data_IF_184810754702
#
_entry.id   IF_184810754702
#
_cell.length_a   1.000
_cell.length_b   1.000
_cell.length_c   1.000
_cell.angle_alpha   90.00
_cell.angle_beta   90.00
_cell.angle_gamma   90.00
#
_symmetry.space_group_name_H-M   'P 1'
#
loop_
_entity.id
_entity.type
_entity.pdbx_description
1 polymer ?
#
# COMPACT_ATOMS: atom_id res chain seq x y z
N UNK A 1 1.29 -1.15 30.24
CA UNK A 1 2.57 -1.10 30.57
C UNK A 1 2.85 -1.51 32.63
N UNK A 2 2.14 -1.07 32.97
CA UNK A 2 2.01 -0.97 34.47
C UNK A 2 2.20 -2.43 34.95
N UNK A 3 1.16 -3.23 34.23
CA UNK A 3 0.25 -4.93 34.56
C UNK A 3 1.91 -5.52 34.07
N UNK A 4 2.25 -4.90 33.58
CA UNK A 4 4.10 -5.89 32.58
C UNK A 4 4.74 -5.88 33.97
N UNK A 5 4.97 -4.22 33.75
CA UNK A 5 5.57 -3.91 35.64
C UNK A 5 5.64 -4.39 36.63
N UNK A 6 3.99 -5.23 37.17
CA UNK A 6 3.54 -5.96 38.20
C UNK A 6 4.01 -7.39 37.85
N UNK A 7 3.75 -7.78 36.59
CA UNK A 7 4.09 -9.19 36.18
C UNK A 7 5.90 -9.49 36.40
N UNK A 8 6.58 -8.50 36.20
CA UNK A 8 7.96 -8.46 36.09
C UNK A 8 8.74 -8.97 37.29
N UNK A 9 7.66 -8.83 38.60
CA UNK A 9 7.92 -9.33 40.27
C UNK A 9 7.83 -10.85 40.17
N UNK A 10 7.22 -11.59 39.24
CA UNK A 10 6.89 -13.10 39.43
C UNK A 10 7.98 -13.64 38.20
N UNK A 11 8.83 -13.12 37.61
CA UNK A 11 9.89 -13.40 36.65
C UNK A 11 9.50 -13.38 35.17
N UNK A 12 10.47 -13.19 34.00
CA UNK A 12 10.32 -12.75 32.68
C UNK A 12 8.82 -13.85 32.12
N UNK A 13 8.82 -15.19 32.54
CA UNK A 13 7.67 -15.29 31.83
C UNK A 13 6.54 -15.18 31.81
N UNK A 14 5.88 -14.46 33.15
CA UNK A 14 4.79 -13.67 33.11
C UNK A 14 5.02 -12.13 33.02
N UNK A 15 6.05 -11.63 32.80
CA UNK A 15 6.69 -10.29 32.04
C UNK A 15 6.48 -10.53 30.37
N UNK A 16 6.86 -11.75 29.42
CA UNK A 16 6.50 -12.31 28.45
C UNK A 16 5.00 -12.35 28.34
N UNK A 17 4.26 -12.88 28.91
CA UNK A 17 2.70 -13.55 28.56
C UNK A 17 1.92 -12.20 28.86
N UNK A 18 2.34 -10.85 29.91
CA UNK A 18 1.59 -9.96 29.76
C UNK A 18 1.95 -8.75 28.71
N UNK A 19 3.44 -8.60 27.46
CA UNK A 19 3.08 -7.75 26.85
C UNK A 19 3.15 -8.68 25.60
N UNK A 20 2.90 -9.32 25.26
CA UNK A 20 2.06 -10.48 24.40
C UNK A 20 0.82 -9.70 24.26
N UNK A 21 0.24 -10.05 25.50
CA UNK A 21 -1.59 -10.18 25.76
C UNK A 21 -1.63 -8.44 25.59
N UNK A 22 -0.87 -7.59 25.85
CA UNK A 22 -0.66 -6.40 25.82
C UNK A 22 -0.50 -5.85 24.51
N UNK A 23 0.32 -6.31 23.68
CA UNK A 23 0.24 -6.04 22.33
C UNK A 23 -1.09 -6.33 21.54
N UNK A 24 -1.65 -7.63 21.72
CA UNK A 24 -2.85 -8.34 21.17
C UNK A 24 -3.66 -7.42 21.30
N UNK A 25 -4.38 -7.18 22.99
CA UNK A 25 -5.52 -5.98 23.04
C UNK A 25 -5.35 -4.60 22.19
N UNK A 26 -3.87 -4.37 22.07
CA UNK A 26 -3.85 -2.99 21.68
C UNK A 26 -4.18 -2.92 20.01
N UNK A 27 -4.44 -4.74 19.07
CA UNK A 27 -5.29 -4.23 18.05
C UNK A 27 -6.98 -3.38 17.96
N UNK A 28 -7.61 -3.82 19.07
CA UNK A 28 -8.92 -3.63 19.45
C UNK A 28 -9.24 -2.22 18.71
N UNK A 29 -8.64 -1.06 19.38
CA UNK A 29 -9.37 0.06 19.49
C UNK A 29 -9.06 0.17 17.75
N UNK A 30 -7.50 0.07 17.86
CA UNK A 30 -6.96 0.79 16.34
C UNK A 30 -8.30 0.21 15.10
N UNK A 31 -7.75 -1.24 15.02
CA UNK A 31 -8.95 -1.45 13.92
C UNK A 31 -10.78 -1.23 14.11
N UNK A 32 -10.79 -0.91 15.05
CA UNK A 32 -12.50 -0.31 14.82
C UNK A 32 -12.10 0.67 15.04
N UNK A 33 -11.50 1.60 14.97
CA UNK A 33 -11.13 3.09 13.95
C UNK A 33 -10.66 3.23 12.73
N UNK A 34 -10.01 2.23 12.25
CA UNK A 34 -9.98 1.52 10.80
C UNK A 34 -11.02 1.56 10.05
N UNK A 35 -11.94 1.03 10.61
CA UNK A 35 -13.20 0.62 9.85
C UNK A 35 -14.09 1.34 10.05
N UNK A 36 -14.17 2.56 10.85
CA UNK A 36 -15.15 3.86 11.31
C UNK A 36 -14.27 4.51 10.22
N UNK A 37 -13.23 4.80 9.93
CA UNK A 37 -12.69 5.51 9.32
C UNK A 37 -13.11 5.31 7.70
N UNK A 38 -12.60 3.74 7.48
CA UNK A 38 -12.93 3.56 5.41
C UNK A 38 -14.60 3.51 5.80
N UNK A 39 -15.82 3.25 6.67
CA UNK A 39 -16.72 3.08 6.09
C UNK A 39 -17.43 4.75 6.41
N UNK A 40 -16.80 5.64 7.19
CA UNK A 40 -17.16 7.08 6.98
C UNK A 40 -16.69 7.54 5.58
N UNK A 41 -15.39 7.62 5.24
CA UNK A 41 -15.18 8.14 4.29
C UNK A 41 -15.89 7.51 2.96
N UNK A 42 -16.62 6.51 3.00
CA UNK A 42 -16.90 5.65 1.85
C UNK A 42 -18.17 6.43 1.83
N UNK A 43 -18.85 6.58 2.80
CA UNK A 43 -20.54 6.89 2.60
C UNK A 43 -20.91 8.55 1.78
N UNK A 44 -18.93 9.27 2.48
CA UNK A 44 -18.98 10.80 1.72
C UNK A 44 -18.88 10.73 0.31
N UNK A 45 -18.15 9.73 0.18
CA UNK A 45 -17.25 9.85 -1.40
C UNK A 45 -16.93 8.79 -2.49
N UNK A 46 -17.41 7.65 -1.89
CA UNK A 46 -17.02 6.08 -2.06
C UNK A 46 -15.71 5.80 -1.88
N UNK A 47 -14.86 5.13 -2.88
CA UNK A 47 -13.69 4.74 -2.48
C UNK A 47 -12.54 5.99 -2.82
N UNK A 48 -13.13 6.86 -3.66
CA UNK A 48 -12.48 8.48 -3.93
C UNK A 48 -12.32 8.69 -2.14
N UNK A 49 -13.39 9.29 -1.52
CA UNK A 49 -13.50 9.54 -0.31
C UNK A 49 -12.36 8.72 0.69
N UNK A 50 -12.42 7.28 0.82
CA UNK A 50 -11.64 6.33 0.98
C UNK A 50 -9.80 6.96 0.67
N UNK A 51 -9.75 6.99 -0.71
CA UNK A 51 -7.95 7.53 -0.85
C UNK A 51 -8.23 8.84 -0.51
N UNK A 52 -8.44 10.04 -0.51
CA UNK A 52 -8.79 11.39 0.48
C UNK A 52 -8.03 11.11 1.46
N UNK A 53 -9.26 10.29 2.27
CA UNK A 53 -9.17 10.35 3.96
C UNK A 53 -7.45 9.54 3.90
N UNK A 54 -6.79 8.47 3.27
CA UNK A 54 -5.58 8.18 2.84
C UNK A 54 -4.53 9.15 3.04
N UNK A 55 -5.04 10.13 1.65
CA UNK A 55 -4.29 11.53 1.63
C UNK A 55 -3.94 11.99 2.72
N UNK A 56 -5.14 12.58 3.46
CA UNK A 56 -5.13 13.30 4.09
C UNK A 56 -4.67 13.43 5.53
N UNK A 57 -4.34 12.07 5.97
CA UNK A 57 -3.34 11.50 6.99
C UNK A 57 -1.63 11.87 6.46
N UNK A 58 -1.66 11.73 5.40
CA UNK A 58 -0.04 12.15 4.69
C UNK A 58 -0.12 13.60 4.98
N UNK A 59 -1.09 14.47 5.16
CA UNK A 59 -1.02 15.70 4.76
C UNK A 59 0.18 16.70 6.17
N UNK A 60 0.26 16.01 7.09
CA UNK A 60 1.36 16.04 8.64
C UNK A 60 2.77 15.62 8.63
N UNK A 61 2.90 14.65 7.53
CA UNK A 61 4.00 13.86 7.08
C UNK A 61 5.04 14.71 8.05
N UNK A 62 5.56 15.52 7.70
CA UNK A 62 7.08 16.38 7.56
C UNK A 62 6.88 16.46 8.68
N UNK A 63 5.79 16.78 9.80
CA UNK A 63 5.73 17.03 11.42
C UNK A 63 5.64 15.31 12.05
N UNK A 64 5.32 14.09 11.85
CA UNK A 64 5.50 13.03 12.11
C UNK A 64 7.21 12.72 12.11
N UNK A 65 7.54 12.90 10.52
CA UNK A 65 9.28 12.15 10.42
C UNK A 65 9.91 12.99 11.32
N UNK A 66 9.56 14.31 11.80
CA UNK A 66 10.53 14.91 12.62
C UNK A 66 10.76 14.38 13.84
N UNK A 67 9.09 14.41 14.58
CA UNK A 67 8.94 13.78 15.77
C UNK A 67 9.39 12.47 16.17
N UNK A 68 9.67 11.39 15.02
CA UNK A 68 10.33 10.08 14.96
C UNK A 68 11.39 10.15 14.63
N UNK A 69 12.04 11.12 13.89
CA UNK A 69 13.49 11.31 14.11
C UNK A 69 14.28 11.92 15.20
N UNK A 70 13.59 12.22 16.13
CA UNK A 70 13.72 13.42 17.56
C UNK A 70 14.27 12.17 18.63
N UNK A 71 13.77 11.02 18.44
CA UNK A 71 13.82 9.92 19.06
C UNK A 71 15.37 9.31 19.06
N UNK A 72 15.74 8.77 17.99
CA UNK A 72 17.02 8.15 17.62
C UNK A 72 18.42 9.10 17.58
N UNK A 73 17.78 10.23 17.54
CA UNK A 73 18.68 11.08 17.29
C UNK A 73 19.22 11.38 19.04
N UNK A 74 18.22 11.30 20.27
CA UNK A 74 18.25 11.55 21.97
C UNK A 74 18.83 10.22 21.94
N UNK A 75 19.27 9.62 21.54
CA UNK A 75 19.56 7.89 22.16
C UNK A 75 20.89 7.81 21.91
N UNK A 76 20.96 7.97 20.41
CA UNK A 76 22.69 8.26 19.85
C UNK A 76 23.38 9.85 20.90
N UNK A 77 22.40 10.36 21.18
CA UNK A 77 23.28 12.06 22.22
C UNK A 77 23.41 10.83 23.38
N UNK A 78 22.87 10.17 23.90
CA UNK A 78 22.58 9.94 25.29
C UNK A 78 23.81 8.62 25.08
N UNK A 79 23.71 7.88 23.84
CA UNK A 79 25.51 6.93 23.94
C UNK A 79 26.36 7.60 23.74
N UNK A 80 26.79 8.95 23.05
CA UNK A 80 27.66 10.02 22.83
C UNK A 80 28.03 10.66 24.80
N UNK A 81 27.19 10.61 25.16
CA UNK A 81 27.26 11.24 26.55
C UNK A 81 27.67 10.01 27.77
N UNK A 82 27.53 8.87 27.57
CA UNK A 82 27.88 7.80 28.22
C UNK A 82 29.18 7.48 27.57
N UNK A 83 29.61 7.24 26.40
CA UNK A 83 31.18 6.78 25.44
C UNK A 83 32.16 7.88 26.03
N UNK A 84 31.51 9.32 26.11
CA UNK A 84 32.34 10.25 26.18
C UNK A 84 32.72 10.79 27.79
N UNK A 85 32.16 9.74 28.75
CA UNK A 85 32.45 9.89 30.47
C UNK A 85 31.74 11.04 30.96
N UNK A 86 30.78 12.06 30.10
CA UNK A 86 30.51 13.32 30.56
C UNK A 86 29.47 13.60 31.71
N UNK A 87 29.67 14.89 32.27
CA UNK A 87 28.63 14.46 33.82
C UNK A 87 27.39 14.59 33.67
N UNK A 88 26.69 13.12 35.08
CA UNK A 88 25.84 12.53 35.16
C UNK A 88 24.49 13.02 34.91
N UNK A 89 24.56 14.75 35.01
CA UNK A 89 23.62 15.28 34.54
C UNK A 89 22.82 15.52 33.31
N UNK A 90 24.31 15.41 32.46
CA UNK A 90 23.85 15.09 30.80
C UNK A 90 23.30 13.72 30.46
N UNK A 91 23.58 12.70 30.84
CA UNK A 91 22.93 11.72 31.13
C UNK A 91 21.67 11.65 31.14
N UNK A 92 21.31 11.89 32.31
CA UNK A 92 20.06 12.33 33.06
C UNK A 92 18.94 12.86 32.44
N UNK A 93 19.33 14.30 30.98
CA UNK A 93 18.75 15.06 30.66
C UNK A 93 18.64 14.25 29.19
N UNK A 94 19.18 13.40 28.53
CA UNK A 94 19.20 12.62 27.26
C UNK A 94 18.58 11.51 27.60
N UNK A 95 18.62 10.79 28.67
CA UNK A 95 17.64 9.51 29.13
C UNK A 95 15.90 10.42 29.24
N UNK A 96 15.50 11.24 29.61
CA UNK A 96 14.70 11.58 29.50
C UNK A 96 14.38 12.39 28.25
N UNK A 97 15.16 12.77 27.33
CA UNK A 97 14.83 12.91 26.18
C UNK A 97 14.29 11.76 24.75
N UNK A 98 15.06 11.06 25.71
CA UNK A 98 14.94 9.44 25.03
C UNK A 98 13.54 8.52 25.05
N UNK A 99 13.45 8.67 26.49
CA UNK A 99 11.91 8.34 27.15
C UNK A 99 11.02 9.14 26.07
N UNK A 100 10.93 10.40 25.67
CA UNK A 100 10.01 10.81 24.99
C UNK A 100 10.51 10.50 23.69
N UNK A 101 11.51 10.07 23.14
CA UNK A 101 11.75 9.41 21.70
C UNK A 101 11.31 8.29 21.83
N UNK A 102 11.12 7.20 22.87
CA UNK A 102 10.35 5.93 22.63
C UNK A 102 9.39 6.32 22.17
N UNK A 103 8.30 7.02 23.02
CA UNK A 103 7.05 7.69 22.63
C UNK A 103 6.49 7.80 21.66
N UNK A 104 7.43 8.77 20.84
CA UNK A 104 7.22 9.44 20.23
C UNK A 104 7.48 8.80 18.68
N UNK A 105 8.63 7.68 18.42
CA UNK A 105 8.74 6.43 17.83
C UNK A 105 7.55 5.80 18.00
N UNK A 106 6.98 4.98 18.56
CA UNK A 106 5.49 4.41 19.33
C UNK A 106 4.30 4.71 18.36
N UNK A 107 4.20 6.71 18.31
CA UNK A 107 3.37 7.20 17.62
C UNK A 107 3.35 6.99 16.26
N UNK A 108 4.69 7.25 15.56
CA UNK A 108 5.49 7.49 14.14
C UNK A 108 5.14 6.05 13.89
N UNK A 109 5.32 5.20 14.22
CA UNK A 109 5.18 3.61 14.20
C UNK A 109 3.65 3.45 13.47
N UNK A 110 3.23 3.38 14.56
CA UNK A 110 1.52 3.75 14.87
C UNK A 110 0.76 4.30 13.37
N UNK A 111 1.20 5.37 12.71
CA UNK A 111 0.68 6.18 11.78
C UNK A 111 1.30 5.68 10.11
N UNK A 112 2.31 5.65 10.43
CA UNK A 112 2.85 4.61 9.67
C UNK A 112 2.34 3.28 8.97
N UNK A 113 1.64 2.86 9.75
CA UNK A 113 0.57 1.46 9.88
C UNK A 113 -0.79 2.10 9.22
N UNK A 114 -1.26 2.73 9.91
CA UNK A 114 -2.57 3.55 9.73
C UNK A 114 -2.22 4.09 8.26
N UNK A 115 -1.41 4.66 8.22
CA UNK A 115 -1.15 4.99 5.97
C UNK A 115 -1.36 4.07 5.53
N UNK A 116 -0.43 2.85 5.82
CA UNK A 116 -0.36 1.68 5.17
C UNK A 116 -1.24 1.21 4.38
N UNK A 117 -2.34 1.07 5.64
CA UNK A 117 -3.52 0.20 5.68
C UNK A 117 -4.81 0.99 4.61
N UNK A 118 -5.08 2.62 4.73
CA UNK A 118 -5.66 3.08 3.71
C UNK A 118 -5.18 3.42 2.47
N UNK A 119 -3.68 3.59 2.53
CA UNK A 119 -3.15 3.90 0.61
C UNK A 119 -3.12 2.23 0.69
N UNK A 120 -3.04 0.99 1.19
CA UNK A 120 -3.35 -0.33 0.29
C UNK A 120 -5.01 -0.48 -0.15
N UNK A 121 -5.81 0.42 0.47
CA UNK A 121 -7.47 -0.08 0.48
C UNK A 121 -7.49 1.32 -1.08
N UNK A 122 -6.98 2.48 -1.01
CA UNK A 122 -6.82 2.94 -2.36
C UNK A 122 -6.04 1.98 -3.44
N UNK A 123 -5.15 1.41 -3.45
CA UNK A 123 -4.31 1.10 -4.14
C UNK A 123 -5.31 -0.09 -4.78
N UNK A 124 -6.04 -0.89 -3.99
CA UNK A 124 -7.01 -1.89 -4.30
C UNK A 124 -8.22 -1.08 -5.24
N UNK A 125 -8.68 -0.12 -5.04
CA UNK A 125 -9.57 1.16 -6.45
C UNK A 125 -9.02 1.08 -7.45
N UNK A 126 -7.57 1.70 -6.96
CA UNK A 126 -7.12 1.64 -8.68
C UNK A 126 -6.89 0.11 -9.27
N UNK A 127 -6.23 -0.96 -8.37
CA UNK A 127 -6.04 -2.38 -9.03
C UNK A 127 -7.20 -2.76 -9.55
N UNK A 128 -8.23 -2.91 -9.17
CA UNK A 128 -9.52 -3.04 -9.44
C UNK A 128 -10.09 -2.51 -11.23
N UNK A 129 -9.58 -1.21 -11.13
CA UNK A 129 -9.99 -0.54 -12.52
C UNK A 129 -8.79 -0.69 -13.42
N UNK A 130 -7.31 -1.26 -12.91
CA UNK A 130 -6.39 -1.29 -14.01
C UNK A 130 -6.59 -2.85 -14.51
N UNK A 131 -7.39 -3.76 -13.80
CA UNK A 131 -7.45 -4.96 -14.22
C UNK A 131 -8.92 -5.33 -14.82
N UNK A 132 -9.69 -4.28 -15.37
CA UNK A 132 -11.62 -4.64 -15.42
C UNK A 132 -11.83 -5.73 -14.66
N UNK A 133 -11.50 -5.61 -13.40
CA UNK A 133 -12.49 -6.65 -12.57
C UNK A 133 -13.74 -6.09 -12.31
N UNK A 134 -14.94 -6.47 -11.82
CA UNK A 134 -15.71 -5.64 -11.27
C UNK A 134 -15.92 -5.90 -10.23
N UNK A 135 -15.16 -6.15 -9.07
CA UNK A 135 -14.29 -6.45 -7.39
C UNK A 135 -13.67 -7.63 -7.42
N UNK A 136 -13.53 -8.10 -5.76
CA UNK A 136 -13.09 -9.02 -5.34
C UNK A 136 -13.82 -9.83 -5.08
N UNK A 137 -14.65 -10.88 -5.61
CA UNK A 137 -15.45 -12.19 -4.66
C UNK A 137 -15.26 -12.90 -3.82
N UNK A 138 -15.40 -12.71 -2.77
CA UNK A 138 -14.85 -13.85 -1.46
C UNK A 138 -15.56 -14.86 -1.86
N UNK A 139 -16.37 -15.57 -2.59
CA UNK A 139 -17.32 -16.68 -2.80
C UNK A 139 -16.45 -17.87 -3.53
N UNK A 140 -15.65 -17.00 -4.51
CA UNK A 140 -14.77 -17.32 -5.39
C UNK A 140 -13.71 -18.57 -4.65
N UNK A 141 -13.89 -19.67 -4.75
CA UNK A 141 -12.59 -20.96 -3.89
C UNK A 141 -11.38 -20.36 -4.30
N UNK A 142 -10.54 -20.12 -5.59
CA UNK A 142 -9.53 -18.96 -5.57
C UNK A 142 -9.05 -17.96 -4.78
N UNK A 143 -10.28 -17.17 -4.66
CA UNK A 143 -9.81 -16.22 -3.90
C UNK A 143 -9.82 -16.00 -2.91
N UNK A 144 -10.75 -16.68 -1.91
CA UNK A 144 -10.74 -17.30 -0.50
C UNK A 144 -9.50 -17.95 -0.16
N UNK A 145 -9.15 -18.79 -1.59
CA UNK A 145 -8.04 -19.45 -1.07
C UNK A 145 -6.68 -18.63 -0.83
N UNK A 146 -6.53 -17.65 -1.93
CA UNK A 146 -5.42 -16.25 -2.03
C UNK A 146 -5.40 -16.06 -1.09
N UNK A 147 -6.79 -15.49 -0.51
CA UNK A 147 -6.91 -14.65 1.07
C UNK A 147 -6.14 -15.06 1.71
N UNK A 148 -5.94 -16.65 2.46
CA UNK A 148 -5.45 -17.46 3.54
C UNK A 148 -4.38 -16.94 3.23
N UNK A 149 -3.55 -17.55 2.00
CA UNK A 149 -1.98 -17.52 1.33
C UNK A 149 -1.60 -15.84 1.87
N UNK A 150 -2.76 -15.03 1.57
CA UNK A 150 -2.10 -13.45 1.60
C UNK A 150 -1.93 -13.20 3.29
N UNK A 151 -3.12 -13.50 3.79
CA UNK A 151 -3.38 -13.86 5.57
C UNK A 151 -2.15 -14.53 6.19
N UNK A 152 -1.20 -15.36 5.84
CA UNK A 152 0.00 -15.86 6.30
C UNK A 152 0.97 -15.07 5.82
N UNK A 153 1.58 -14.49 4.93
CA UNK A 153 2.41 -13.47 4.53
C UNK A 153 3.10 -12.94 5.54
N UNK A 154 2.21 -12.18 6.27
CA UNK A 154 3.07 -11.33 7.14
C UNK A 154 2.63 -11.81 8.60
N UNK A 155 2.48 -13.42 9.47
CA UNK A 155 3.23 -13.88 10.15
C UNK A 155 4.54 -14.97 9.87
N UNK A 156 4.76 -15.22 8.08
CA UNK A 156 5.70 -16.04 8.15
C UNK A 156 7.29 -14.99 7.88
N UNK A 157 6.74 -13.56 7.25
CA UNK A 157 7.92 -12.62 7.14
C UNK A 157 7.96 -12.42 8.33
N UNK A 158 7.07 -12.03 9.64
CA UNK A 158 7.84 -11.67 10.86
C UNK A 158 8.73 -12.88 11.62
N UNK A 159 8.24 -14.16 11.60
CA UNK A 159 9.28 -15.36 12.06
C UNK A 159 10.74 -15.49 11.18
N UNK A 160 10.26 -14.81 9.72
CA UNK A 160 11.56 -15.33 9.64
C UNK A 160 12.60 -13.78 9.95
N UNK A 161 11.97 -12.78 10.12
CA UNK A 161 12.63 -11.73 10.59
C UNK A 161 13.17 -11.60 12.19
N UNK A 162 12.46 -12.20 12.72
CA UNK A 162 12.33 -12.29 14.09
C UNK A 162 13.61 -13.45 14.58
N UNK A 163 13.69 -14.55 13.45
CA UNK A 163 14.84 -15.32 13.70
C UNK A 163 16.04 -15.69 12.90
N UNK A 164 16.20 -14.09 11.96
CA UNK A 164 17.17 -13.41 11.61
C UNK A 164 18.16 -12.97 12.54
N UNK A 165 17.37 -11.93 13.62
CA UNK A 165 17.64 -11.14 14.42
C UNK A 165 18.44 -12.25 15.79
N UNK A 166 17.29 -12.82 15.85
CA UNK A 166 17.92 -13.85 16.91
C UNK A 166 19.01 -14.92 16.38
N UNK A 167 19.48 -15.19 15.24
CA UNK A 167 20.85 -15.58 14.98
C UNK A 167 22.04 -14.67 15.40
N UNK A 168 21.65 -13.43 15.30
CA UNK A 168 22.89 -12.62 14.26
C UNK A 168 23.51 -11.69 15.71
N UNK A 169 21.90 -12.15 17.14
CA UNK A 169 22.37 -11.55 18.23
C UNK A 169 23.07 -12.60 19.14
N UNK A 170 22.69 -13.93 18.93
CA UNK A 170 23.65 -14.70 19.55
C UNK A 170 24.86 -14.64 19.29
N UNK A 171 25.62 -14.50 17.88
CA UNK A 171 26.91 -14.17 17.40
C UNK A 171 27.48 -13.48 17.98
N UNK A 172 26.63 -12.23 18.63
CA UNK A 172 27.19 -10.90 18.65
C UNK A 172 27.44 -11.17 20.49
N UNK A 173 26.42 -11.62 20.88
CA UNK A 173 26.48 -11.95 22.72
C UNK A 173 27.82 -12.95 22.71
N UNK A 174 28.19 -14.28 22.05
CA UNK A 174 29.12 -15.03 21.85
C UNK A 174 30.43 -14.04 21.92
N UNK A 175 30.63 -13.24 20.69
CA UNK A 175 31.42 -11.91 20.60
C UNK A 175 31.90 -11.48 21.66
N UNK A 176 30.89 -10.75 21.94
CA UNK A 176 31.38 -9.81 23.48
C UNK A 176 32.23 -10.63 24.75
N UNK A 177 31.07 -11.78 24.69
CA UNK A 177 31.93 -12.87 25.42
C UNK A 177 32.74 -12.94 25.25
N UNK A 178 33.88 -13.46 24.31
CA UNK A 178 34.84 -13.59 23.62
C UNK A 178 35.62 -12.14 24.61
N UNK A 179 35.24 -11.20 23.80
CA UNK A 179 36.48 -10.18 24.10
C UNK A 179 36.04 -9.89 25.56
N UNK A 180 35.27 -10.13 26.26
CA UNK A 180 35.44 -9.84 27.77
C UNK A 180 36.19 -11.00 28.51
N UNK A 181 36.37 -12.22 27.72
CA UNK A 181 37.38 -12.87 28.49
C UNK A 181 38.90 -12.90 28.12
N UNK A 182 38.84 -12.82 26.66
CA UNK A 182 40.29 -13.14 26.05
C UNK A 182 41.10 -11.60 25.99
N UNK A 183 40.47 -10.81 26.42
CA UNK A 183 41.40 -9.71 25.84
C UNK A 183 41.44 -8.64 27.31
N UNK A 184 42.86 -8.48 27.93
CA UNK A 184 42.87 -8.06 29.02
C UNK A 184 42.77 -6.80 29.02
N UNK A 185 41.79 -6.09 30.35
CA UNK A 185 41.65 -4.52 30.51
C UNK A 185 40.86 -4.19 30.18
N UNK A 186 39.56 -5.07 29.44
CA UNK A 186 38.51 -4.93 28.66
C UNK A 186 37.50 -4.24 30.41
N UNK A 187 36.89 -5.65 31.10
CA UNK A 187 36.59 -5.37 32.33
C UNK A 187 37.00 -4.26 33.32
N UNK A 188 38.67 -3.62 33.18
CA UNK A 188 38.72 -2.82 34.07
C UNK A 188 38.99 -1.37 33.58
N UNK A 189 38.25 -1.29 32.67
CA UNK A 189 38.32 0.14 31.46
C UNK A 189 39.56 0.04 30.50
N UNK A 190 40.93 -0.17 31.36
CA UNK A 190 41.69 0.11 30.44
C UNK A 190 42.38 -0.96 29.13
N UNK A 191 41.83 -1.65 28.46
CA UNK A 191 41.35 -2.22 27.45
C UNK A 191 40.81 -1.91 26.16
N UNK A 192 41.14 -1.41 25.12
CA UNK A 192 40.09 -1.28 23.59
C UNK A 192 39.69 -2.29 23.35
N UNK A 193 38.25 -2.47 23.50
CA UNK A 193 37.25 -3.22 22.39
C UNK A 193 37.57 -3.73 21.11
N UNK A 194 37.08 -4.48 20.19
CA UNK A 194 36.98 -4.57 18.83
C UNK A 194 35.08 -4.55 18.60
N UNK A 195 35.26 -3.15 18.24
CA UNK A 195 34.04 -2.70 17.74
C UNK A 195 33.61 -2.98 16.36
N UNK A 196 34.94 -2.89 15.57
CA UNK A 196 34.84 -3.47 13.94
C UNK A 196 34.38 -4.63 13.57
N UNK A 197 34.54 -5.90 14.82
CA UNK A 197 33.78 -7.56 14.63
C UNK A 197 32.85 -7.25 14.99
N UNK A 198 31.63 -6.73 15.77
CA UNK A 198 30.41 -6.11 16.26
C UNK A 198 29.67 -6.12 14.99
N UNK A 199 30.60 -4.59 14.35
CA UNK A 199 29.90 -4.35 13.31
C UNK A 199 29.55 -5.27 12.07
N UNK A 200 30.77 -5.58 12.04
CA UNK A 200 31.01 -6.88 11.01
C UNK A 200 30.31 -8.12 11.14
N UNK A 201 29.61 -8.48 12.34
CA UNK A 201 28.61 -9.40 12.56
C UNK A 201 27.36 -8.92 12.10
N UNK A 202 26.52 -7.87 12.54
CA UNK A 202 25.61 -7.18 12.26
C UNK A 202 25.23 -6.69 10.61
N UNK A 203 26.46 -6.62 10.32
CA UNK A 203 26.25 -5.88 8.74
C UNK A 203 26.13 -7.34 8.10
N UNK A 204 27.26 -8.32 8.12
CA UNK A 204 27.02 -9.96 7.22
C UNK A 204 25.57 -10.27 7.43
N UNK A 205 25.16 -10.38 8.72
CA UNK A 205 23.57 -10.96 9.22
C UNK A 205 22.49 -10.49 8.39
N UNK A 206 22.61 -9.05 8.36
CA UNK A 206 21.35 -8.11 7.58
C UNK A 206 21.48 -8.13 6.15
N UNK A 207 22.83 -7.71 5.99
CA UNK A 207 22.72 -8.06 4.09
C UNK A 207 22.16 -9.37 3.56
N UNK A 208 22.67 -10.96 4.60
CA UNK A 208 22.36 -11.93 4.17
C UNK A 208 21.09 -12.38 4.67
N UNK A 209 20.12 -12.17 5.48
CA UNK A 209 18.98 -12.17 5.90
C UNK A 209 18.01 -11.76 5.60
N UNK A 210 18.10 -10.36 4.80
CA UNK A 210 17.20 -9.82 4.32
C UNK A 210 16.72 -10.18 2.92
N UNK A 211 17.43 -10.60 2.24
CA UNK A 211 17.22 -10.99 0.79
C UNK A 211 15.72 -12.34 1.03
N UNK A 212 15.71 -12.76 1.82
CA UNK A 212 14.75 -13.95 1.62
C UNK A 212 12.90 -13.20 1.81
N UNK A 213 12.97 -12.41 2.81
CA UNK A 213 11.63 -11.47 3.61
C UNK A 213 11.59 -10.86 2.67
N UNK A 214 12.71 -10.16 1.43
CA UNK A 214 12.40 -8.67 0.78
C UNK A 214 12.35 -9.74 -0.88
N UNK A 215 12.94 -11.06 -1.31
CA UNK A 215 12.05 -11.89 -2.34
C UNK A 215 11.02 -12.21 -2.34
N UNK A 216 10.47 -12.78 -0.88
CA UNK A 216 8.94 -13.53 -0.74
C UNK A 216 7.57 -12.16 -0.91
N UNK A 217 8.08 -11.00 -0.61
CA UNK A 217 7.22 -9.87 -1.06
C UNK A 217 6.99 -9.66 -2.20
N UNK A 218 8.36 -9.89 -2.88
CA UNK A 218 8.19 -9.15 -4.24
C UNK A 218 7.51 -10.08 -5.64
N UNK A 219 7.95 -11.65 -5.02
CA UNK A 219 7.70 -12.71 -6.14
C UNK A 219 6.65 -13.19 -5.77
N UNK A 220 6.10 -13.51 -4.51
CA UNK A 220 4.56 -13.89 -4.37
C UNK A 220 3.42 -13.26 -4.97
N UNK A 221 3.45 -11.55 -5.04
CA UNK A 221 1.87 -11.33 -5.75
C UNK A 221 2.28 -11.29 -7.26
N UNK A 222 3.53 -12.05 -7.50
CA UNK A 222 3.90 -12.13 -9.01
C UNK A 222 3.59 -13.31 -9.59
N UNK A 223 3.73 -14.38 -9.20
CA UNK A 223 3.58 -16.04 -8.81
C UNK A 223 2.42 -16.23 -9.09
N UNK A 224 1.50 -15.42 -8.30
CA UNK A 224 -0.08 -15.46 -7.66
C UNK A 224 -0.87 -14.43 -9.07
N UNK A 225 -0.55 -13.37 -9.12
CA UNK A 225 -1.02 -12.49 -10.51
C UNK A 225 -0.96 -13.86 -11.87
N UNK A 226 0.30 -14.03 -12.07
CA UNK A 226 0.79 -14.63 -13.09
C UNK A 226 -0.17 -16.34 -13.43
N UNK A 227 -0.37 -16.51 -12.30
CA UNK A 227 -0.63 -18.28 -12.35
C UNK A 227 -2.18 -18.11 -11.87
N UNK A 228 -2.58 -17.19 -11.00
CA UNK A 228 -4.22 -17.57 -11.02
C UNK A 228 -5.18 -16.44 -11.22
N UNK A 229 -4.48 -15.45 -11.60
CA UNK A 229 -5.38 -14.33 -12.87
C UNK A 229 -5.26 -13.00 -11.26
N UNK A 230 -6.39 -11.82 -12.27
CA UNK A 230 -6.24 -10.50 -11.40
C UNK A 230 -7.32 -10.94 -10.04
N UNK A 231 -8.55 -11.67 -9.94
CA UNK A 231 -8.81 -11.53 -8.40
C UNK A 231 -8.65 -12.33 -7.66
N UNK A 232 -8.12 -13.70 -7.75
CA UNK A 232 -6.77 -14.42 -6.49
C UNK A 232 -5.94 -13.20 -6.31
N UNK A 233 -5.41 -12.82 -6.96
CA UNK A 233 -4.55 -11.52 -6.35
C UNK A 233 -4.79 -10.45 -5.38
N UNK A 234 -6.34 -9.70 -6.38
CA UNK A 234 -7.21 -9.01 -4.95
C UNK A 234 -7.25 -10.11 -3.97
N UNK A 235 -7.61 -11.07 -4.06
CA UNK A 235 -7.55 -11.69 -2.54
C UNK A 235 -6.64 -11.66 -1.57
N UNK A 236 -5.06 -12.32 -2.32
CA UNK A 236 -4.06 -12.15 -2.26
C UNK A 236 -3.54 -11.04 -1.03
N UNK A 237 -3.69 -9.83 -1.61
CA UNK A 237 -3.73 -8.61 -1.14
C UNK A 237 -4.12 -7.85 -0.27
N UNK A 238 -5.56 -8.51 -0.34
CA UNK A 238 -6.57 -8.08 1.21
C UNK A 238 -6.03 -9.09 2.19
N UNK A 239 -5.77 -9.97 2.10
CA UNK A 239 -5.23 -10.98 3.32
C UNK A 239 -4.10 -10.43 3.70
N UNK A 240 -2.61 -9.87 2.73
CA UNK A 240 -1.87 -9.35 3.53
C UNK A 240 -2.29 -7.71 4.36
N UNK A 241 -2.78 -7.27 3.88
CA UNK A 241 -3.22 -5.95 4.09
C UNK A 241 -3.93 -6.38 5.78
N UNK A 242 -5.00 -6.62 5.30
CA UNK A 242 -5.52 -7.15 6.78
C UNK A 242 -5.01 -7.74 7.94
N UNK A 243 -4.07 -9.08 7.76
CA UNK A 243 -3.20 -9.92 8.49
C UNK A 243 -2.06 -9.29 9.04
N UNK A 244 -1.35 -7.89 7.98
CA UNK A 244 -0.22 -7.15 8.25
C UNK A 244 -0.67 -6.12 9.27
N UNK A 245 -1.85 -5.41 9.14
CA UNK A 245 -2.30 -4.18 9.87
C UNK A 245 -2.26 -5.19 11.16
N UNK A 246 -2.61 -6.17 11.67
CA UNK A 246 -2.91 -6.84 12.94
C UNK A 246 -1.35 -6.60 13.36
N UNK A 247 -0.48 -7.68 12.47
CA UNK A 247 0.90 -8.16 13.19
C UNK A 247 1.42 -6.83 13.55
N UNK A 248 1.26 -5.73 12.54
CA UNK A 248 2.32 -4.82 13.04
C UNK A 248 2.12 -3.69 14.12
N UNK A 249 0.30 -3.66 14.59
CA UNK A 249 0.03 -2.97 15.72
C UNK A 249 0.61 -3.90 17.03
N UNK A 250 0.63 -4.86 16.68
CA UNK A 250 0.38 -5.91 17.46
C UNK A 250 2.37 -5.96 18.65
N UNK A 251 2.73 -6.15 17.16
CA UNK A 251 4.06 -6.33 17.64
C UNK A 251 5.13 -5.01 18.03
N UNK A 252 4.44 -3.98 17.53
CA UNK A 252 5.33 -2.40 17.31
C UNK A 252 5.06 -2.14 19.52
N UNK A 253 3.53 -2.51 19.39
CA UNK A 253 3.03 -2.32 20.66
C UNK A 253 3.26 -2.81 21.99
N UNK A 254 3.66 -4.43 21.79
CA UNK A 254 4.10 -5.13 22.76
C UNK A 254 5.37 -4.93 22.62
N UNK A 255 6.51 -4.80 22.13
CA UNK A 255 7.60 -4.50 21.99
C UNK A 255 8.28 -3.11 22.50
N UNK A 256 7.40 -1.84 22.14
CA UNK A 256 6.97 -0.72 23.25
C UNK A 256 6.58 -0.53 24.45
N UNK A 257 6.21 -1.65 24.66
CA UNK A 257 5.51 -1.85 26.25
C UNK A 257 6.27 -2.59 26.98
N UNK A 258 6.74 -3.30 26.70
CA UNK A 258 8.05 -4.11 27.20
C UNK A 258 9.32 -3.29 27.59
N UNK A 259 9.54 -2.14 26.52
CA UNK A 259 10.94 -1.09 26.55
C UNK A 259 10.47 -0.06 27.83
N UNK A 260 9.03 0.38 27.77
CA UNK A 260 8.58 1.51 28.58
C UNK A 260 8.65 0.58 30.12
N UNK A 261 8.10 -0.35 30.24
CA UNK A 261 8.55 -1.49 31.66
C UNK A 261 9.47 -1.85 32.09
N UNK A 262 10.50 -1.83 31.45
CA UNK A 262 11.88 -1.69 31.59
C UNK A 262 12.69 -0.04 32.01
N UNK A 263 11.81 0.61 31.09
CA UNK A 263 12.22 2.07 31.72
C UNK A 263 11.76 2.24 33.02
N UNK A 264 10.73 1.66 33.34
CA UNK A 264 10.06 2.24 34.40
C UNK A 264 10.71 1.72 36.01
N UNK A 265 11.48 0.39 35.71
CA UNK A 265 12.21 0.32 36.95
C UNK A 265 13.68 1.03 36.51
N UNK A 266 14.20 1.34 35.71
CA UNK A 266 15.31 2.63 35.19
C UNK A 266 14.85 4.00 36.25
N UNK A 267 14.04 4.16 35.88
CA UNK A 267 13.47 6.00 37.26
C UNK A 267 13.15 5.38 38.47
N UNK A 268 12.80 4.29 38.82
CA UNK A 268 11.86 3.62 39.81
C UNK A 268 10.52 3.34 40.18
N UNK A 269 10.05 2.48 40.49
CA UNK A 269 8.81 2.07 40.22
C UNK A 269 8.14 1.33 41.65
N UNK A 270 7.36 1.28 42.15
CA UNK A 270 6.30 0.81 43.36
C UNK A 270 6.08 -0.60 42.53
N UNK A 271 6.31 -1.55 43.03
CA UNK A 271 5.25 -2.36 43.25
C UNK A 271 4.84 -3.35 44.14
N UNK A 272 3.73 -3.47 44.91
CA UNK A 272 3.38 -4.04 46.02
C UNK A 272 3.68 -3.08 47.26
N UNK A 273 4.02 -2.14 47.23
CA UNK A 273 4.09 -1.20 48.16
C UNK A 273 5.66 -0.92 48.42
N UNK A 274 6.57 -1.33 47.60
CA UNK A 274 8.05 -1.12 47.47
C UNK A 274 8.26 -0.67 46.67
N UNK A 275 9.59 0.00 46.80
CA UNK A 275 10.15 0.87 45.35
C UNK A 275 11.27 -0.03 44.98
N UNK A 276 11.31 -0.60 43.88
CA UNK A 276 12.07 -1.46 43.01
C UNK A 276 12.72 -0.65 42.24
N UNK A 277 14.05 -0.67 41.69
CA UNK A 277 15.20 0.02 40.73
C UNK A 277 15.42 -0.89 40.08
N UNK A 278 16.98 -0.38 39.21
CA UNK A 278 17.56 -1.20 38.60
C UNK A 278 18.57 -1.78 39.05
N UNK A 279 18.97 -3.08 38.34
CA UNK A 279 19.75 -4.56 39.19
C UNK A 279 19.05 -5.41 40.16
N UNK A 280 17.10 -5.12 40.43
CA UNK A 280 16.71 -6.12 40.77
C UNK A 280 16.38 -7.16 39.59
N UNK A 281 15.70 -8.09 40.33
CA UNK A 281 15.40 -9.56 39.90
C UNK A 281 14.37 -9.36 38.71
N UNK A 282 13.42 -8.40 39.02
CA UNK A 282 12.04 -7.56 38.47
C UNK A 282 12.84 -6.73 37.49
N UNK A 283 13.69 -6.41 37.70
CA UNK A 283 14.37 -5.37 36.07
C UNK A 283 15.21 -5.93 35.50
N UNK A 284 15.53 -7.27 35.67
CA UNK A 284 16.47 -8.09 34.88
C UNK A 284 15.14 -8.91 34.11
N UNK A 285 13.73 -9.50 34.71
CA UNK A 285 12.63 -10.25 34.24
C UNK A 285 12.38 -9.03 33.08
N UNK A 286 12.38 -7.82 33.26
CA UNK A 286 11.69 -6.73 32.31
C UNK A 286 13.34 -6.40 31.19
N UNK A 287 14.16 -6.45 31.24
CA UNK A 287 15.50 -6.46 30.56
C UNK A 287 15.17 -7.55 29.41
N UNK A 288 14.84 -9.01 30.18
CA UNK A 288 15.00 -9.69 29.14
C UNK A 288 13.49 -9.79 28.45
N UNK A 289 12.20 -9.19 28.97
CA UNK A 289 10.96 -9.07 27.62
C UNK A 289 11.25 -7.39 26.69
N UNK A 290 12.23 -6.85 27.15
CA UNK A 290 12.13 -5.52 26.48
C UNK A 290 13.35 -6.69 24.98
N UNK A 291 14.00 -7.07 25.15
CA UNK A 291 15.23 -7.77 24.31
C UNK A 291 14.68 -8.99 23.50
N UNK A 292 13.13 -9.37 23.82
CA UNK A 292 11.93 -10.29 22.92
C UNK A 292 11.87 -8.85 22.05
N UNK A 293 10.97 -7.60 22.58
CA UNK A 293 10.47 -6.84 22.26
C UNK A 293 11.09 -6.52 21.09
N UNK A 294 12.41 -6.14 21.10
CA UNK A 294 13.31 -5.73 20.04
C UNK A 294 13.20 -5.44 18.59
N UNK A 295 13.09 -7.05 18.19
CA UNK A 295 12.98 -7.77 16.90
C UNK A 295 11.26 -7.55 16.41
N UNK A 296 11.08 -7.44 17.31
CA UNK A 296 8.95 -6.88 17.44
C UNK A 296 8.64 -5.21 16.97
N UNK A 297 9.09 -4.48 17.74
CA UNK A 297 9.38 -2.84 17.35
C UNK A 297 9.84 -2.29 16.56
N UNK A 298 11.41 -3.53 16.20
CA UNK A 298 12.26 -2.24 15.23
C UNK A 298 12.74 -3.60 14.27
N UNK A 299 12.20 -4.36 13.96
CA UNK A 299 12.36 -5.70 12.77
C UNK A 299 11.46 -5.31 11.88
N UNK A 300 9.92 -6.94 12.85
CA UNK A 300 9.23 -7.32 11.91
C UNK A 300 8.06 -6.33 12.19
N UNK A 301 7.70 -5.48 13.10
CA UNK A 301 6.85 -4.90 13.17
C UNK A 301 6.83 -3.97 12.40
N UNK A 302 7.49 -2.38 11.85
CA UNK A 302 7.51 -1.39 11.42
C UNK A 302 8.04 -2.22 9.80
N UNK A 303 8.43 -3.36 9.64
CA UNK A 303 8.46 -3.87 8.16
C UNK A 303 7.11 -4.21 7.64
N UNK A 304 5.96 -4.60 8.42
CA UNK A 304 5.33 -4.85 7.83
C UNK A 304 4.31 -3.88 7.44
N UNK A 305 4.53 -2.75 7.40
CA UNK A 305 4.00 -1.25 6.56
C UNK A 305 4.89 -1.64 5.36
N UNK A 306 5.87 -1.36 4.78
CA UNK A 306 6.22 -1.81 3.72
C UNK A 306 6.13 -3.00 2.88
N UNK A 307 5.81 -3.83 3.65
CA UNK A 307 5.31 -5.71 3.29
C UNK A 307 4.23 -4.97 2.54
N UNK A 308 2.68 -4.47 3.38
CA UNK A 308 1.95 -4.43 2.90
C UNK A 308 1.67 -3.61 1.36
N UNK A 309 2.05 -2.34 1.84
CA UNK A 309 2.36 -1.59 0.68
C UNK A 309 3.25 -1.95 -0.70
N UNK A 310 4.10 -2.73 -0.44
CA UNK A 310 5.17 -2.96 -1.63
C UNK A 310 4.42 -4.20 -2.03
N UNK A 311 3.62 -4.78 -1.58
CA UNK A 311 2.85 -6.21 -2.15
C UNK A 311 1.73 -5.66 -2.72
N UNK A 312 0.94 -4.69 -2.75
CA UNK A 312 -0.26 -3.77 -3.48
C UNK A 312 0.39 -3.41 -4.48
N UNK A 313 1.64 -2.33 -4.31
CA UNK A 313 2.30 -1.71 -5.45
C UNK A 313 2.87 -2.85 -6.44
N UNK A 314 3.08 -3.75 -6.59
CA UNK A 314 3.46 -4.88 -7.03
C UNK A 314 2.32 -5.17 -7.79
N UNK A 315 1.52 -5.75 -7.20
CA UNK A 315 0.06 -5.77 -7.63
C UNK A 315 -0.75 -4.91 -8.61
N UNK A 316 -0.59 -3.71 -8.29
CA UNK A 316 -0.78 -2.52 -9.63
C UNK A 316 0.03 -2.55 -10.80
N UNK A 317 1.36 -2.85 -10.18
CA UNK A 317 1.97 -2.71 -11.56
C UNK A 317 1.87 -3.78 -12.54
N UNK A 318 1.25 -5.05 -12.07
CA UNK A 318 1.34 -6.22 -13.41
C UNK A 318 -0.35 -6.55 -13.52
N UNK A 319 -0.83 -5.29 -13.23
CA UNK A 319 -2.44 -4.92 -13.31
C UNK A 319 -3.05 -5.05 -14.55
N UNK A 320 -2.03 -4.71 -15.60
CA UNK A 320 -2.43 -3.93 -17.02
C UNK A 320 -2.09 -5.59 -17.85
N UNK A 321 -1.04 -6.37 -17.19
CA UNK A 321 -1.11 -7.76 -17.74
C UNK A 321 -1.66 -8.20 -17.31
N UNK A 322 -2.41 -8.63 -16.19
CA UNK A 322 -3.38 -9.58 -15.94
C UNK A 322 -4.92 -9.21 -16.26
N UNK A 323 -4.93 -7.94 -16.74
CA UNK A 323 -6.12 -7.43 -17.45
C UNK A 323 -6.73 -7.99 -18.71
N UNK A 324 -5.61 -8.54 -19.46
CA UNK A 324 -4.69 -8.39 -21.03
C UNK A 324 -6.20 -9.36 -21.36
N UNK A 325 -6.96 -10.17 -21.01
CA UNK A 325 -8.21 -10.69 -21.55
C UNK A 325 -9.34 -10.23 -21.74
N UNK A 326 -9.21 -8.64 -21.51
CA UNK A 326 -10.39 -7.41 -21.35
C UNK A 326 -9.79 -6.46 -22.36
N UNK A 327 -8.45 -6.35 -22.40
CA UNK A 327 -7.47 -5.66 -22.69
C UNK A 327 -6.95 -5.54 -24.28
N UNK A 328 -7.13 -6.60 -25.12
CA UNK A 328 -7.12 -6.57 -26.56
C UNK A 328 -7.61 -5.53 -27.08
N UNK A 329 -8.91 -4.84 -26.36
CA UNK A 329 -10.02 -4.16 -27.22
C UNK A 329 -10.64 -2.89 -26.36
N UNK A 330 -9.27 -2.29 -25.82
CA UNK A 330 -9.03 -1.30 -24.98
C UNK A 330 -8.02 -0.42 -24.92
N UNK A 331 -7.63 0.00 -26.31
CA UNK A 331 -6.59 1.16 -26.23
C UNK A 331 -7.20 2.41 -25.99
N UNK A 332 -6.49 2.49 -24.13
CA UNK A 332 -7.03 3.86 -23.88
C UNK A 332 -6.07 5.14 -24.69
N UNK A 333 -7.37 5.49 -25.46
CA UNK A 333 -6.75 6.90 -26.29
C UNK A 333 -6.84 7.81 -24.65
N UNK A 334 -5.85 8.39 -24.87
CA UNK A 334 -5.98 9.66 -23.27
C UNK A 334 -6.38 10.95 -24.24
N UNK A 335 -7.70 11.24 -24.38
CA UNK A 335 -8.07 12.08 -24.79
C UNK A 335 -7.94 13.45 -23.76
N UNK A 336 -7.33 14.48 -24.13
CA UNK A 336 -6.96 15.60 -22.49
C UNK A 336 -8.32 16.14 -22.49
N UNK A 337 -9.02 16.27 -22.35
CA UNK A 337 -10.55 17.07 -22.30
C UNK A 337 -9.83 18.65 -21.04
N UNK A 338 -9.77 19.45 -21.89
CA UNK A 338 -9.78 20.47 -21.17
C UNK A 338 -10.81 21.06 -21.72
N UNK A 339 -11.77 21.56 -20.28
CA UNK A 339 -12.59 22.31 -20.35
C UNK A 339 -12.63 23.97 -19.87
N UNK A 340 -13.46 24.86 -20.71
CA UNK A 340 -12.95 26.55 -20.62
C UNK A 340 -14.19 26.98 -20.50
N UNK A 341 -14.36 27.82 -19.75
CA UNK A 341 -15.82 28.68 -19.72
C UNK A 341 -15.26 29.61 -20.22
N UNK A 342 -15.83 30.72 -21.10
CA UNK A 342 -16.08 32.04 -21.50
C UNK A 342 -16.35 32.91 -20.80
N UNK A 343 -16.03 34.22 -20.79
CA UNK A 343 -16.38 35.35 -20.57
C UNK A 343 -17.94 35.68 -19.88
N UNK A 344 -18.81 35.14 -20.68
CA UNK A 344 -20.32 34.84 -21.18
C UNK A 344 -21.05 33.50 -20.60
N UNK A 345 -19.91 32.50 -20.47
CA UNK A 345 -20.87 31.82 -19.35
C UNK A 345 -21.00 30.43 -19.95
N UNK A 346 -20.47 30.21 -21.42
CA UNK A 346 -21.01 29.32 -22.51
C UNK A 346 -19.71 28.05 -22.28
N UNK A 347 -19.76 26.58 -22.24
CA UNK A 347 -19.10 25.70 -22.10
C UNK A 347 -18.21 25.56 -23.73
N UNK A 348 -16.93 25.34 -23.79
CA UNK A 348 -16.42 25.20 -25.20
C UNK A 348 -15.58 23.97 -24.79
N UNK A 349 -15.85 22.99 -25.81
CA UNK A 349 -15.24 21.72 -25.53
C UNK A 349 -14.13 21.94 -26.85
N UNK A 350 -13.19 21.46 -26.86
CA UNK A 350 -11.62 21.52 -27.77
C UNK A 350 -10.65 20.08 -27.64
N UNK A 351 -10.95 19.15 -28.51
CA UNK A 351 -9.90 18.06 -28.23
C UNK A 351 -8.82 18.36 -29.31
N UNK A 352 -7.78 18.76 -29.03
CA UNK A 352 -6.62 18.58 -30.07
C UNK A 352 -6.04 17.24 -29.96
N UNK A 353 -5.93 16.38 -30.89
CA UNK A 353 -5.56 15.28 -31.72
C UNK A 353 -4.73 15.53 -32.79
N UNK A 354 -3.35 15.00 -32.78
CA UNK A 354 -2.51 15.22 -34.28
C UNK A 354 -2.95 14.79 -35.15
N UNK A 355 -3.35 16.30 -36.21
CA UNK A 355 -2.80 16.09 -37.60
C UNK A 355 -3.94 15.13 -38.57
N UNK A 356 -4.97 14.78 -38.44
CA UNK A 356 -6.34 15.03 -40.12
C UNK A 356 -7.75 15.16 -39.06
N UNK A 357 -8.55 15.47 -39.34
CA UNK A 357 -9.90 14.91 -38.78
C UNK A 357 -11.14 14.81 -40.48
N UNK A 358 -11.39 13.60 -40.46
CA UNK A 358 -12.11 13.34 -41.25
C UNK A 358 -13.36 12.91 -40.87
N UNK A 359 -14.37 13.11 -41.27
CA UNK A 359 -15.68 12.82 -40.91
C UNK A 359 -16.71 12.70 -42.50
N UNK A 360 -17.43 11.49 -42.69
CA UNK A 360 -18.34 11.70 -43.39
C UNK A 360 -19.82 11.08 -43.09
N UNK A 361 -20.68 11.97 -43.31
CA UNK A 361 -22.32 11.84 -43.20
C UNK A 361 -23.06 11.17 -44.41
N UNK A 362 -24.04 10.49 -44.01
CA UNK A 362 -24.36 9.77 -45.31
C UNK A 362 -26.20 10.38 -44.75
N UNK A 363 -26.52 11.06 -45.61
CA UNK A 363 -27.61 11.32 -45.75
C UNK A 363 -29.02 10.30 -46.92
N UNK A 364 -29.79 9.81 -46.85
CA UNK A 364 -30.65 8.69 -47.37
C UNK A 364 -31.97 9.71 -47.80
N UNK A 365 -32.58 9.83 -48.88
CA UNK A 365 -33.90 10.53 -49.06
C UNK A 365 -34.24 9.09 -49.73
N UNK A 366 -35.55 8.51 -49.46
CA UNK A 366 -36.45 7.72 -49.98
C UNK A 366 -37.73 7.74 -50.77
N UNK A 367 -37.88 7.47 -51.90
CA UNK A 367 -39.23 8.27 -52.65
C UNK A 367 -39.84 6.72 -53.22
N UNK A 368 -40.88 6.73 -52.88
CA UNK A 368 -41.76 5.37 -53.38
C UNK A 368 -42.79 6.30 -54.80
N UNK A 369 -42.33 5.46 -56.11
CA UNK A 369 -43.22 5.82 -57.22
C UNK A 369 -43.59 4.36 -57.83
N UNK A 370 -45.16 4.20 -57.10
CA UNK A 370 -45.78 2.94 -56.96
C UNK A 370 -44.98 1.91 -56.94
N UNK A 371 -44.87 1.01 -57.54
CA UNK A 371 -44.03 -0.88 -57.21
C UNK A 371 -42.32 -0.10 -57.54
N UNK A 372 -41.78 1.21 -57.52
CA UNK A 372 -40.44 1.48 -57.64
C UNK A 372 -40.00 2.23 -56.65
N UNK A 373 -38.88 1.97 -55.54
CA UNK A 373 -38.72 2.75 -54.60
C UNK A 373 -37.04 3.05 -55.27
N UNK A 374 -37.32 4.37 -55.36
CA UNK A 374 -36.03 5.61 -55.56
C UNK A 374 -35.35 6.05 -54.36
N UNK A 375 -33.90 5.87 -53.53
CA UNK A 375 -32.99 6.26 -52.95
C UNK A 375 -31.99 7.31 -53.46
N UNK A 376 -32.70 8.48 -53.02
CA UNK A 376 -30.96 9.63 -53.39
C UNK A 376 -30.10 9.44 -52.17
N UNK A 377 -28.97 8.79 -51.81
CA UNK A 377 -27.77 8.92 -51.02
C UNK A 377 -27.02 10.02 -51.16
N UNK A 378 -26.66 11.26 -50.47
CA UNK A 378 -25.61 11.78 -50.26
C UNK A 378 -24.71 12.31 -49.28
N UNK A 379 -23.42 11.58 -49.84
CA UNK A 379 -22.62 11.39 -49.03
C UNK A 379 -21.38 12.64 -49.01
N UNK A 380 -21.60 13.08 -47.90
CA UNK A 380 -20.33 14.05 -47.17
C UNK A 380 -19.09 14.06 -46.56
N UNK A 381 -18.24 14.32 -46.87
CA UNK A 381 -16.99 13.70 -46.80
C UNK A 381 -15.97 15.23 -46.44
N UNK A 382 -15.80 15.26 -44.94
CA UNK A 382 -15.44 16.19 -44.45
C UNK A 382 -13.68 15.65 -44.10
N UNK A 383 -12.95 16.53 -44.91
CA UNK A 383 -11.31 16.41 -44.81
C UNK A 383 -10.81 17.46 -44.33
N UNK A 384 -10.15 17.55 -42.72
CA UNK A 384 -9.51 19.14 -42.38
C UNK A 384 -10.00 20.27 -42.64
N UNK A 385 -11.51 20.48 -42.41
CA UNK A 385 -12.69 21.24 -42.87
C UNK A 385 -12.50 21.83 -44.00
N UNK A 386 -12.50 20.82 -45.06
CA UNK A 386 -12.81 20.72 -46.52
C UNK A 386 -14.03 19.83 -46.87
N UNK A 387 -14.88 20.19 -46.98
CA UNK A 387 -16.34 19.29 -46.87
C UNK A 387 -16.31 18.73 -48.85
N UNK A 388 -16.64 17.56 -49.45
CA UNK A 388 -16.71 17.43 -50.39
C UNK A 388 -17.90 16.09 -50.47
N UNK A 389 -19.53 16.90 -51.28
CA UNK A 389 -20.25 16.09 -51.44
C UNK A 389 -20.96 15.37 -52.49
N UNK A 390 -20.94 13.65 -52.51
CA UNK A 390 -21.39 12.98 -53.70
C UNK A 390 -22.44 12.41 -53.35
N UNK A 391 -23.26 12.73 -54.62
CA UNK A 391 -25.06 12.24 -54.72
C UNK A 391 -24.85 10.93 -55.55
N UNK A 392 -25.69 9.72 -55.02
CA UNK A 392 -25.98 8.39 -56.01
C UNK A 392 -27.34 8.42 -55.75
N UNK A 393 -27.84 7.72 -57.03
CA UNK A 393 -29.32 7.11 -56.93
C UNK A 393 -29.50 5.75 -56.79
N UNK A 394 -30.18 5.56 -56.42
CA UNK A 394 -30.48 4.17 -56.52
C UNK A 394 -32.27 3.86 -57.12
N UNK A 395 -32.40 2.92 -57.57
CA UNK A 395 -33.66 2.80 -58.28
C UNK A 395 -33.96 0.83 -58.35
N UNK A 396 -35.19 0.32 -57.60
CA UNK A 396 -35.45 -0.76 -57.57
C UNK A 396 -36.40 -1.27 -56.63
N UNK A 397 -36.84 -2.67 -56.20
CA UNK A 397 -37.86 -2.82 -55.27
C UNK A 397 -37.39 -2.17 -53.97
N UNK A 398 -38.11 -2.24 -52.96
CA UNK A 398 -37.72 -1.65 -51.82
C UNK A 398 -36.79 -2.65 -50.61
N UNK A 399 -36.52 -3.65 -51.43
CA UNK A 399 -35.71 -4.49 -50.72
C UNK A 399 -34.43 -4.79 -51.73
N UNK A 400 -34.29 -4.55 -52.24
CA UNK A 400 -32.75 -4.10 -53.13
C UNK A 400 -32.40 -2.83 -52.65
N UNK A 401 -33.36 -1.52 -52.74
CA UNK A 401 -33.00 -0.38 -52.28
C UNK A 401 -32.10 -0.54 -51.09
N UNK A 402 -32.91 -1.08 -50.21
CA UNK A 402 -32.36 -0.89 -48.51
C UNK A 402 -30.79 -1.88 -48.95
N UNK A 403 -30.85 -2.96 -49.36
CA UNK A 403 -29.61 -3.78 -49.63
C UNK A 403 -28.35 -2.71 -49.81
N UNK A 404 -28.52 -2.05 -51.20
CA UNK A 404 -27.71 -1.68 -51.35
C UNK A 404 -27.06 -0.33 -50.54
N UNK A 405 -28.24 -0.04 -50.13
CA UNK A 405 -28.00 1.40 -49.21
C UNK A 405 -26.82 0.72 -47.99
N UNK A 406 -27.40 -0.63 -47.62
CA UNK A 406 -26.78 -1.60 -46.62
C UNK A 406 -25.26 -1.97 -46.43
N UNK A 407 -24.92 -1.91 -48.24
CA UNK A 407 -23.96 -2.55 -48.61
C UNK A 407 -22.74 -1.09 -48.53
N UNK A 408 -23.26 0.08 -48.78
CA UNK A 408 -22.85 1.25 -48.39
C UNK A 408 -22.36 2.03 -46.89
N UNK A 409 -23.27 0.97 -46.36
CA UNK A 409 -22.98 1.13 -44.53
C UNK A 409 -21.94 0.36 -44.23
N UNK A 410 -21.90 -1.26 -44.46
CA UNK A 410 -21.22 -1.82 -44.75
C UNK A 410 -19.66 -2.70 -44.82
N UNK A 411 -19.15 -1.40 -45.70
CA UNK A 411 -18.04 -1.59 -46.21
C UNK A 411 -16.73 -1.59 -44.84
N UNK A 412 -16.08 -2.52 -44.16
CA UNK A 412 -15.03 -2.40 -43.55
C UNK A 412 -13.73 -1.87 -44.44
N UNK A 413 -13.60 -0.63 -43.45
CA UNK A 413 -12.36 -0.39 -44.14
C UNK A 413 -11.36 -1.32 -43.40
N UNK A 414 -10.19 -1.58 -43.68
CA UNK A 414 -8.98 -2.36 -42.74
C UNK A 414 -8.06 -1.28 -43.54
N UNK A 415 -7.94 -0.15 -42.17
CA UNK A 415 -6.87 0.76 -42.12
C UNK A 415 -7.18 1.62 -40.66
N UNK A 416 -6.23 2.02 -40.25
CA UNK A 416 -6.44 2.19 -38.86
C UNK A 416 -6.92 3.91 -38.80
N UNK A 417 -6.99 4.16 -37.68
CA UNK A 417 -8.03 5.36 -37.44
C UNK A 417 -9.26 5.90 -37.95
N UNK A 418 -10.46 5.71 -37.12
CA UNK A 418 -11.54 6.57 -37.93
C UNK A 418 -13.01 6.63 -36.89
N UNK A 419 -13.37 7.32 -36.37
CA UNK A 419 -14.65 7.48 -35.53
C UNK A 419 -15.85 7.51 -36.60
N UNK A 420 -17.10 6.77 -36.75
CA UNK A 420 -18.32 7.24 -36.67
C UNK A 420 -19.53 7.93 -36.42
N UNK A 421 -19.64 8.83 -36.90
CA UNK A 421 -20.97 9.29 -36.37
C UNK A 421 -21.98 9.52 -37.17
N UNK A 422 -23.16 8.37 -36.60
CA UNK A 422 -24.23 8.10 -37.73
C UNK A 422 -25.33 8.69 -36.94
N UNK A 423 -26.48 9.59 -38.27
CA UNK A 423 -27.10 10.18 -37.77
C UNK A 423 -28.31 9.39 -38.48
N UNK A 424 -29.74 9.04 -37.90
CA UNK A 424 -30.74 8.63 -38.41
C UNK A 424 -31.72 9.18 -39.53
N UNK A 425 -31.95 8.58 -40.70
CA UNK A 425 -33.47 8.25 -41.03
C UNK A 425 -34.50 9.67 -41.08
N UNK A 426 -34.08 9.98 -42.21
CA UNK A 426 -35.29 11.58 -42.50
C UNK A 426 -36.90 10.94 -43.21
N UNK A 427 -37.36 10.65 -42.63
CA UNK A 427 -38.64 9.89 -43.50
C UNK A 427 -39.37 10.69 -44.21
N UNK A 428 -39.48 11.40 -45.30
CA UNK A 428 -40.55 12.62 -45.92
C UNK A 428 -41.60 11.70 -46.31
N UNK A 429 -42.76 11.92 -45.73
CA UNK A 429 -44.39 11.30 -46.33
C UNK A 429 -44.30 11.91 -47.52
N UNK A 430 -45.25 11.55 -48.21
CA UNK A 430 -46.11 11.29 -49.53
C UNK A 430 -46.40 12.38 -50.25
N UNK A 431 -46.23 12.55 -51.49
CA UNK A 431 -47.06 13.69 -52.32
C UNK A 431 -48.17 12.85 -53.24
N UNK A 432 -49.45 12.76 -53.41
CA UNK A 432 -50.44 12.67 -54.02
C UNK A 432 -50.07 13.19 -55.42
#
# INVERSE_FOLDING_TARGET
VMDIVENSSTGAATNIIAGLAVGMKSTFASVILFAAAIYGSYELAGFYGVALAASAMMATTAMQLAIDAFGPIADNAGGVAEMSELEPHVRERTDILDSVGNTTAAVGKGFAIASAALTALALFAAYVTFTGIDGINIFKADVLAMLFVGGMIPVVFSAMAMKSVGKAAMEMVQEVRRQFREIPGIMEGTGTPEYAKCVDISTKAALKEMILPGLLTIISPIVIGLLFGAEPLGGYMAGVCVSGVMWAIFQNNAGGAWDNAKKSFEAGVMINGEMTYKGSDAHKAAVTGDTVGDPFKDTSGPSMNILIKLTCLVGLVIAPILGGDHYADTSMETSEEMMFIDEDGNQREISIDGGNSVSKEIQVEMTYEGDETVALVTIETTTNGETTTETKTFRGTESEVKAQINALKGTEMTGDNNVVKEVEEVIKKEVN
#
